data_IF_263980355333
#
_entry.id   IF_263980355333
#
_cell.length_a   1.000
_cell.length_b   1.000
_cell.length_c   1.000
_cell.angle_alpha   90.00
_cell.angle_beta   90.00
_cell.angle_gamma   90.00
#
_symmetry.space_group_name_H-M   'P 1'
#
loop_
_entity.id
_entity.type
_entity.pdbx_description
1 polymer ?
#
# COMPACT_ATOMS: atom_id res chain seq x y z
N UNK A 1 -24.46 7.03 10.36
CA UNK A 1 -23.55 6.40 10.64
C UNK A 1 -23.28 5.14 10.08
N UNK A 2 -22.30 5.15 9.35
CA UNK A 2 -21.70 3.88 8.52
C UNK A 2 -21.24 2.74 9.38
N UNK A 3 -21.68 1.61 9.61
CA UNK A 3 -21.44 0.96 10.59
C UNK A 3 -20.01 0.00 10.52
N UNK A 4 -19.09 0.53 10.49
CA UNK A 4 -17.66 0.20 10.42
C UNK A 4 -17.61 -1.06 11.32
N UNK A 5 -16.90 -2.37 10.82
CA UNK A 5 -16.58 -3.27 11.74
C UNK A 5 -14.28 -3.23 11.49
N UNK A 6 -14.06 -3.56 12.05
CA UNK A 6 -12.76 -4.02 12.08
C UNK A 6 -12.72 -5.19 11.18
N UNK A 7 -12.11 -4.79 10.44
CA UNK A 7 -11.76 -6.15 9.11
C UNK A 7 -11.04 -7.44 9.54
N UNK A 8 -11.84 -8.63 9.46
CA UNK A 8 -11.09 -9.70 9.79
C UNK A 8 -9.60 -10.38 9.71
N UNK A 9 -8.35 -10.79 10.44
CA UNK A 9 -7.04 -10.81 10.42
C UNK A 9 -6.72 -11.35 8.68
N UNK A 10 -7.47 -12.44 8.09
CA UNK A 10 -7.25 -13.24 6.86
C UNK A 10 -7.98 -11.80 5.83
N UNK A 11 -8.70 -11.45 5.98
CA UNK A 11 -9.04 -9.83 5.17
C UNK A 11 -7.76 -9.18 4.75
N UNK A 12 -6.94 -8.73 6.29
CA UNK A 12 -6.04 -7.91 6.10
C UNK A 12 -4.58 -8.71 5.62
N UNK A 13 -4.69 -9.72 5.99
CA UNK A 13 -3.66 -10.50 5.09
C UNK A 13 -3.50 -10.39 3.52
N UNK A 14 -5.11 -11.05 3.15
CA UNK A 14 -5.21 -10.64 1.61
C UNK A 14 -5.00 -8.78 0.78
N UNK A 15 -5.17 -8.07 1.51
CA UNK A 15 -5.42 -7.05 1.22
C UNK A 15 -3.80 -6.71 0.72
N UNK A 16 -3.01 -7.08 1.86
CA UNK A 16 -1.28 -7.03 1.99
C UNK A 16 -0.78 -8.20 0.94
N UNK A 17 -1.16 -8.94 1.11
CA UNK A 17 -0.76 -10.06 -0.74
C UNK A 17 -1.06 -9.75 -1.80
N UNK A 18 -2.15 -8.87 -2.17
CA UNK A 18 -2.86 -8.67 -3.25
C UNK A 18 -1.85 -7.33 -3.84
N UNK A 19 -1.63 -6.42 -2.78
CA UNK A 19 -0.80 -4.97 -2.75
C UNK A 19 0.94 -6.05 -3.17
N UNK A 20 1.20 -6.65 -2.32
CA UNK A 20 2.60 -6.76 -2.72
C UNK A 20 2.70 -7.73 -4.52
N UNK A 21 1.28 -8.85 -4.37
CA UNK A 21 1.51 -9.43 -5.63
C UNK A 21 1.41 -8.04 -6.98
N UNK A 22 0.79 -6.75 -6.68
CA UNK A 22 1.06 -6.06 -7.69
C UNK A 22 2.34 -5.51 -8.25
N UNK A 23 2.61 -5.09 -6.90
CA UNK A 23 4.35 -4.76 -7.05
C UNK A 23 5.22 -5.32 -7.32
N UNK A 24 5.29 -6.93 -7.14
CA UNK A 24 6.34 -7.69 -7.53
C UNK A 24 6.09 -7.94 -9.52
N UNK A 25 4.91 -8.39 -9.65
CA UNK A 25 4.32 -8.27 -11.21
C UNK A 25 4.94 -7.29 -12.19
N UNK A 26 4.60 -6.11 -11.38
CA UNK A 26 5.41 -4.70 -11.97
C UNK A 26 6.50 -4.45 -11.95
N UNK A 27 7.24 -4.97 -10.63
CA UNK A 27 8.96 -5.19 -11.04
C UNK A 27 9.25 -5.67 -11.57
N UNK A 28 8.69 -7.33 -12.28
CA UNK A 28 8.84 -8.29 -12.93
C UNK A 28 9.02 -7.85 -14.37
N UNK A 29 7.67 -7.01 -14.37
CA UNK A 29 7.41 -6.63 -15.95
C UNK A 29 8.71 -5.06 -16.71
N UNK A 30 8.79 -4.58 -15.01
CA UNK A 30 10.29 -2.76 -16.04
C UNK A 30 11.36 -4.14 -15.66
N UNK A 31 11.66 -5.24 -14.97
CA UNK A 31 13.03 -6.16 -15.56
C UNK A 31 13.04 -6.68 -16.26
N UNK A 32 12.32 -7.06 -16.77
CA UNK A 32 12.09 -7.57 -18.41
C UNK A 32 11.69 -6.75 -19.38
N UNK A 33 12.07 -5.64 -19.32
CA UNK A 33 11.30 -4.54 -20.61
C UNK A 33 12.62 -3.64 -20.74
N UNK A 34 12.64 -3.15 -21.87
CA UNK A 34 13.71 -1.61 -22.01
C UNK A 34 13.49 -0.91 -21.40
N UNK A 35 14.25 -0.44 -20.49
CA UNK A 35 13.30 0.55 -19.45
C UNK A 35 14.57 1.74 -19.61
N UNK A 36 13.87 3.19 -19.73
CA UNK A 36 14.36 4.13 -19.58
C UNK A 36 15.98 4.13 -18.93
N UNK A 37 17.26 4.82 -19.84
CA UNK A 37 18.53 4.41 -18.92
C UNK A 37 18.54 5.11 -17.43
N UNK A 38 17.78 6.23 -17.27
CA UNK A 38 17.36 6.54 -15.73
C UNK A 38 16.90 5.51 -14.72
N UNK A 39 16.08 4.68 -14.72
CA UNK A 39 15.40 3.93 -14.56
C UNK A 39 16.87 2.71 -13.74
N UNK A 40 17.49 2.35 -15.21
CA UNK A 40 18.17 1.41 -15.19
C UNK A 40 19.56 1.67 -14.20
N UNK A 41 20.16 2.78 -14.16
CA UNK A 41 20.98 3.48 -13.28
C UNK A 41 20.55 3.16 -11.96
N UNK A 42 19.63 3.74 -11.85
CA UNK A 42 18.89 3.45 -10.25
C UNK A 42 18.96 2.22 -10.18
N UNK A 43 18.58 1.39 -10.72
CA UNK A 43 18.46 -0.44 -10.53
C UNK A 43 19.77 -0.84 -10.61
N UNK A 44 20.91 -0.84 -11.32
CA UNK A 44 22.06 -0.75 -11.35
C UNK A 44 23.20 -0.85 -9.81
N UNK A 45 22.83 0.20 -9.36
CA UNK A 45 24.26 0.43 -8.23
C UNK A 45 23.00 -0.12 -6.86
N UNK A 46 22.04 -0.58 -7.10
CA UNK A 46 21.02 -1.12 -5.51
C UNK A 46 20.75 -2.29 -5.63
N UNK A 47 20.77 -2.95 -4.87
CA UNK A 47 20.01 -4.54 -4.88
C UNK A 47 18.32 -4.09 -4.98
N UNK A 48 18.28 -5.08 -5.63
CA UNK A 48 17.09 -4.66 -6.67
C UNK A 48 15.83 -5.15 -5.53
N UNK A 49 15.83 -5.62 -4.46
CA UNK A 49 14.62 -5.83 -3.11
C UNK A 49 14.21 -4.32 -2.43
N UNK A 50 15.65 -3.49 -2.44
CA UNK A 50 15.37 -2.23 -1.94
C UNK A 50 14.55 -1.58 -2.69
N UNK A 51 14.77 -1.69 -4.12
CA UNK A 51 13.67 -0.90 -5.41
C UNK A 51 12.57 -1.47 -5.06
N UNK A 52 12.30 -2.52 -4.78
CA UNK A 52 11.12 -3.46 -4.96
C UNK A 52 10.05 -2.70 -3.90
N UNK A 53 10.82 -2.34 -2.89
CA UNK A 53 10.44 -1.49 -1.53
C UNK A 53 9.87 -0.56 -1.23
N UNK A 54 11.18 0.41 -1.97
CA UNK A 54 10.75 1.98 -2.18
C UNK A 54 9.56 2.09 -3.34
N UNK A 55 9.27 1.24 -3.75
CA UNK A 55 8.25 1.44 -4.92
C UNK A 55 7.46 0.86 -4.90
N UNK A 56 6.87 -0.19 -3.57
CA UNK A 56 5.91 -0.69 -3.14
C UNK A 56 5.28 0.31 -1.83
N UNK A 57 6.26 0.87 -1.01
CA UNK A 57 6.19 2.22 -0.29
C UNK A 57 5.58 3.48 -1.04
N UNK A 58 6.23 3.77 -2.53
CA UNK A 58 5.51 5.10 -2.98
C UNK A 58 3.93 4.38 -3.95
N UNK A 59 3.77 3.91 -3.95
CA UNK A 59 2.71 3.12 -4.97
C UNK A 59 1.53 3.00 -3.06
N UNK A 60 1.51 2.79 -2.29
CA UNK A 60 0.81 2.69 -1.22
C UNK A 60 0.76 3.76 -0.91
N UNK A 61 1.67 5.00 -0.57
CA UNK A 61 1.61 6.49 0.02
C UNK A 61 0.36 7.73 -0.88
N UNK A 62 0.59 7.04 -2.69
CA UNK A 62 0.50 7.82 -3.24
C UNK A 62 -1.41 7.13 -3.34
N UNK A 63 -1.41 5.69 -3.11
CA UNK A 63 -3.21 5.07 -3.08
C UNK A 63 -3.92 5.53 -2.02
N UNK A 64 -2.94 6.19 -1.18
CA UNK A 64 -3.71 6.75 0.57
C UNK A 64 -3.73 8.08 0.79
N UNK A 65 -2.98 8.62 -0.41
CA UNK A 65 -2.96 9.98 -0.12
C UNK A 65 -4.21 10.48 -1.16
N UNK A 66 -4.70 10.20 -2.44
CA UNK A 66 -5.83 10.54 -3.72
C UNK A 66 -6.83 9.62 -3.33
N UNK A 67 -7.06 7.89 -2.65
CA UNK A 67 -7.73 7.48 -2.46
C UNK A 67 -8.75 7.27 -1.25
N UNK A 68 -7.54 7.40 0.23
CA UNK A 68 -7.42 6.76 1.24
C UNK A 68 -7.63 5.59 1.55
N UNK A 69 -7.27 4.52 0.09
CA UNK A 69 -7.42 3.19 0.20
C UNK A 69 -6.50 3.11 -0.85
N UNK A 70 -5.78 1.22 -0.89
CA UNK A 70 -4.78 0.93 -1.99
C UNK A 70 -5.53 -0.31 -2.57
N UNK A 71 -5.37 -0.83 -3.70
CA UNK A 71 -6.08 -1.79 -4.91
C UNK A 71 -6.66 -2.88 -4.16
N UNK A 72 -5.46 -3.32 -3.00
CA UNK A 72 -6.03 -4.69 -2.52
C UNK A 72 -7.13 -4.31 -1.16
N UNK A 73 -6.87 -3.04 -0.91
CA UNK A 73 -8.17 -2.59 0.18
C UNK A 73 -9.52 -2.42 -0.34
N UNK A 74 -9.16 -1.94 -1.93
CA UNK A 74 -10.48 -1.75 -2.84
C UNK A 74 -11.14 -2.79 -2.96
N UNK A 75 -10.40 -3.84 -3.65
CA UNK A 75 -10.78 -5.20 -3.86
C UNK A 75 -11.43 -6.16 -2.90
N UNK A 76 -11.06 -6.10 -1.21
CA UNK A 76 -11.83 -6.30 -0.22
C UNK A 76 -12.65 -5.74 0.39
N UNK A 77 -13.09 -4.54 -0.35
CA UNK A 77 -13.94 -3.90 1.21
C UNK A 77 -13.34 -3.51 1.88
N UNK A 78 -12.27 -2.93 2.25
CA UNK A 78 -11.51 -2.48 3.54
C UNK A 78 -11.13 -0.86 2.82
N UNK A 79 -11.04 -0.12 4.11
CA UNK A 79 -10.26 0.67 3.89
C UNK A 79 -9.60 0.81 5.34
N UNK A 80 -8.46 2.17 5.63
CA UNK A 80 -8.12 2.14 6.65
C UNK A 80 -8.72 3.61 7.64
N UNK A 81 -8.65 3.24 8.98
CA UNK A 81 -9.53 4.90 9.12
C UNK A 81 -8.42 5.18 10.53
N UNK A 82 -8.52 6.17 11.41
CA UNK A 82 -7.62 6.38 12.56
C UNK A 82 -8.33 6.00 14.04
N UNK A 83 -7.97 5.84 14.86
CA UNK A 83 -8.45 5.68 16.49
C UNK A 83 -10.44 6.26 16.80
N UNK A 84 -10.63 7.27 15.75
CA UNK A 84 -11.88 7.87 15.45
C UNK A 84 -12.69 8.10 14.76
N UNK A 85 -12.34 6.54 13.70
CA UNK A 85 -12.91 6.05 12.53
C UNK A 85 -13.24 7.09 11.57
N UNK A 86 -12.60 7.93 11.16
CA UNK A 86 -12.02 9.14 10.52
C UNK A 86 -10.99 8.85 9.66
N UNK A 87 -11.06 9.67 8.28
CA UNK A 87 -10.05 9.33 7.17
C UNK A 87 -8.31 9.76 7.96
N UNK A 88 -7.35 9.23 7.60
CA UNK A 88 -6.08 8.96 8.02
C UNK A 88 -5.66 10.44 7.97
N UNK A 89 -4.87 10.96 8.85
CA UNK A 89 -3.89 12.70 8.39
C UNK A 89 -3.02 12.26 7.42
N UNK A 90 -2.21 13.45 6.84
CA UNK A 90 -0.80 13.07 6.22
C UNK A 90 -0.05 11.99 6.65
N UNK A 91 0.45 12.84 7.87
CA UNK A 91 1.05 12.27 9.17
C UNK A 91 1.16 10.47 8.46
N UNK A 92 -0.64 9.87 9.25
CA UNK A 92 -0.47 8.51 9.58
C UNK A 92 -0.84 8.13 8.39
N UNK A 93 -0.93 8.77 7.12
CA UNK A 93 -0.48 8.04 5.48
C UNK A 93 0.58 7.49 5.41
N UNK A 94 1.57 8.73 5.51
CA UNK A 94 3.17 8.42 5.86
C UNK A 94 3.53 6.95 6.52
N UNK A 95 3.21 6.88 8.20
CA UNK A 95 3.60 5.97 8.35
C UNK A 95 3.12 4.18 7.49
N UNK A 96 1.56 4.77 7.57
CA UNK A 96 0.96 3.32 7.04
C UNK A 96 1.09 2.80 5.72
N UNK A 97 1.95 3.26 4.70
CA UNK A 97 2.59 3.95 3.55
C UNK A 97 3.67 2.41 3.69
N UNK A 98 4.46 2.83 4.91
CA UNK A 98 5.35 1.67 5.00
C UNK A 98 5.09 0.92 6.12
N UNK A 99 3.78 0.21 6.22
CA UNK A 99 3.38 -0.15 7.20
C UNK A 99 3.63 -0.17 8.45
N UNK A 100 4.04 1.28 9.44
CA UNK A 100 3.39 1.44 10.53
C UNK A 100 2.22 2.10 10.99
N UNK A 101 1.67 1.10 11.79
CA UNK A 101 0.04 1.93 11.68
C UNK A 101 0.27 2.72 13.44
N UNK A 102 -0.29 3.92 13.33
CA UNK A 102 -0.14 4.49 14.84
C UNK A 102 -1.45 5.34 15.24
N UNK A 103 -1.39 5.54 16.98
CA UNK A 103 -2.58 6.07 17.03
C UNK A 103 -3.81 4.89 17.39
N UNK A 104 -4.16 3.69 16.90
CA UNK A 104 -5.00 2.99 17.03
C UNK A 104 -5.61 3.23 15.22
N UNK A 105 -4.84 3.85 14.63
CA UNK A 105 -5.04 3.02 13.02
C UNK A 105 -5.58 1.65 12.76
N UNK A 106 -6.45 1.39 12.09
CA UNK A 106 -6.63 0.39 11.79
C UNK A 106 -7.24 -0.10 10.30
N UNK A 107 -7.98 -1.21 9.68
CA UNK A 107 -8.39 -2.26 9.16
C UNK A 107 -9.84 -2.08 9.35
N UNK A 108 -10.33 -1.46 8.46
CA UNK A 108 -11.99 -1.68 8.17
C UNK A 108 -12.97 -2.29 7.57
N UNK A 109 -14.08 -2.77 7.12
CA UNK A 109 -14.37 -3.27 6.40
C UNK A 109 -15.51 -1.99 5.86
N UNK A 110 -15.85 -1.78 4.65
CA UNK A 110 -17.04 -1.43 4.07
C UNK A 110 -18.24 -2.51 4.01
N UNK A 111 -18.91 -2.08 4.52
CA UNK A 111 -20.30 -2.38 3.76
C UNK A 111 -20.64 -2.19 2.59
#
# INVERSE_FOLDING_TARGET
>A
MTNYSEASYAKQVFVGLIDASLCLTLTVTLSITKQPEVLYQLMGNGNSSHFVFILFAVYRFVALCFFNQTIGMRLLHVILLNGDDQPLTFLEKSLAAVFILFRGTAYYTTK
#
